data_IF_718937152693
#
_entry.id   IF_718937152693
#
_cell.length_a   1.000
_cell.length_b   1.000
_cell.length_c   1.000
_cell.angle_alpha   90.00
_cell.angle_beta   90.00
_cell.angle_gamma   90.00
#
_symmetry.space_group_name_H-M   'P 1'
#
loop_
_entity.id
_entity.type
_entity.pdbx_description
1 polymer ?
2 non-polymer ?
3 non-polymer ?
4 water ?
#
# COMPACT_ATOMS: atom_id res chain seq x y z
N UNK A 1 -11.24 0.48 -43.67
CA UNK A 1 -10.84 -0.69 -42.84
C UNK A 1 -11.05 -0.41 -41.35
N UNK A 2 -10.06 -0.79 -40.54
CA UNK A 2 -10.12 -0.59 -39.10
C UNK A 2 -8.82 0.02 -38.59
N UNK A 3 -8.53 -0.17 -37.30
CA UNK A 3 -7.31 0.37 -36.71
C UNK A 3 -6.24 -0.71 -36.56
N UNK A 4 -4.98 -0.31 -36.74
CA UNK A 4 -3.85 -1.22 -36.63
C UNK A 4 -3.82 -1.84 -35.23
N UNK A 5 -3.50 -3.13 -35.16
CA UNK A 5 -3.44 -3.80 -33.87
C UNK A 5 -2.12 -3.47 -33.20
N UNK A 6 -2.15 -3.34 -31.88
CA UNK A 6 -0.93 -3.04 -31.13
C UNK A 6 -0.21 -4.34 -30.85
N UNK A 7 1.08 -4.29 -30.50
CA UNK A 7 1.73 -5.57 -30.21
C UNK A 7 1.01 -6.25 -29.05
N UNK A 8 0.77 -7.55 -29.21
CA UNK A 8 0.08 -8.34 -28.20
C UNK A 8 0.99 -9.46 -27.71
N UNK A 9 1.10 -9.61 -26.40
CA UNK A 9 1.96 -10.64 -25.83
C UNK A 9 1.36 -12.03 -26.04
N UNK A 10 2.23 -13.03 -26.11
CA UNK A 10 1.83 -14.43 -26.33
C UNK A 10 0.95 -14.98 -25.20
N UNK A 11 0.33 -16.13 -25.46
CA UNK A 11 -0.53 -16.75 -24.46
C UNK A 11 -1.90 -16.10 -24.43
N UNK A 12 -2.51 -16.09 -23.25
CA UNK A 12 -3.82 -15.48 -23.09
C UNK A 12 -4.93 -16.19 -23.85
N UNK A 13 -4.88 -17.51 -23.85
CA UNK A 13 -5.88 -18.29 -24.54
C UNK A 13 -6.85 -18.95 -23.57
N UNK A 14 -6.87 -18.45 -22.33
CA UNK A 14 -7.75 -18.97 -21.31
C UNK A 14 -9.09 -18.24 -21.42
N UNK A 15 -10.06 -18.66 -20.61
CA UNK A 15 -11.39 -18.06 -20.65
C UNK A 15 -11.40 -16.54 -20.75
N UNK A 16 -10.66 -15.88 -19.88
CA UNK A 16 -10.63 -14.42 -19.88
C UNK A 16 -9.34 -13.86 -20.45
N UNK A 17 -8.81 -14.54 -21.48
CA UNK A 17 -7.59 -14.09 -22.11
C UNK A 17 -6.37 -14.25 -21.24
N UNK A 18 -5.76 -13.13 -20.88
CA UNK A 18 -4.58 -13.13 -20.03
C UNK A 18 -4.92 -12.98 -18.55
N UNK A 19 -6.19 -12.76 -18.25
CA UNK A 19 -6.57 -12.57 -16.85
C UNK A 19 -6.15 -13.70 -15.94
N UNK A 20 -6.35 -14.95 -16.38
CA UNK A 20 -5.95 -16.10 -15.57
C UNK A 20 -4.46 -16.04 -15.23
N UNK A 21 -3.63 -15.78 -16.25
CA UNK A 21 -2.19 -15.69 -16.03
C UNK A 21 -1.86 -14.50 -15.14
N UNK A 22 -2.59 -13.41 -15.33
CA UNK A 22 -2.34 -12.22 -14.52
C UNK A 22 -2.56 -12.57 -13.06
N UNK A 23 -3.50 -13.47 -12.80
CA UNK A 23 -3.79 -13.87 -11.43
C UNK A 23 -2.71 -14.75 -10.83
N UNK A 24 -2.21 -15.70 -11.60
CA UNK A 24 -1.19 -16.63 -11.10
C UNK A 24 0.23 -16.09 -11.15
N UNK A 25 0.54 -15.24 -12.12
CA UNK A 25 1.89 -14.70 -12.24
C UNK A 25 1.88 -13.38 -13.01
N UNK A 26 1.30 -12.33 -12.40
CA UNK A 26 1.23 -11.02 -13.06
C UNK A 26 2.58 -10.46 -13.48
N UNK A 27 3.59 -10.60 -12.63
CA UNK A 27 4.90 -10.08 -12.94
C UNK A 27 5.55 -10.79 -14.13
N UNK A 28 5.48 -12.13 -14.14
CA UNK A 28 6.05 -12.87 -15.25
C UNK A 28 5.35 -12.44 -16.55
N UNK A 29 4.03 -12.29 -16.47
CA UNK A 29 3.23 -11.88 -17.63
C UNK A 29 3.64 -10.49 -18.10
N UNK A 30 3.66 -9.53 -17.17
CA UNK A 30 4.03 -8.17 -17.54
C UNK A 30 5.45 -8.10 -18.07
N UNK A 31 6.32 -8.95 -17.53
CA UNK A 31 7.70 -8.96 -18.00
C UNK A 31 7.74 -9.51 -19.43
N UNK A 32 6.93 -10.52 -19.71
CA UNK A 32 6.89 -11.11 -21.04
C UNK A 32 6.36 -10.11 -22.07
N UNK A 33 5.45 -9.24 -21.63
CA UNK A 33 4.90 -8.22 -22.52
C UNK A 33 6.05 -7.32 -22.98
N UNK A 34 6.87 -6.88 -22.04
CA UNK A 34 7.99 -6.01 -22.37
C UNK A 34 9.05 -6.74 -23.19
N UNK A 35 9.35 -7.99 -22.82
CA UNK A 35 10.35 -8.75 -23.55
C UNK A 35 9.94 -8.97 -25.01
N UNK A 36 8.71 -9.41 -25.21
CA UNK A 36 8.17 -9.67 -26.54
C UNK A 36 7.77 -8.42 -27.33
N UNK A 37 7.08 -7.49 -26.67
CA UNK A 37 6.57 -6.30 -27.36
C UNK A 37 7.43 -5.04 -27.34
N UNK A 38 8.08 -4.76 -26.22
CA UNK A 38 8.89 -3.56 -26.12
C UNK A 38 8.25 -2.60 -25.12
N UNK A 39 8.51 -1.30 -25.28
CA UNK A 39 7.98 -0.30 -24.36
C UNK A 39 6.45 -0.20 -24.37
N UNK A 40 5.84 -0.61 -25.47
CA UNK A 40 4.39 -0.58 -25.59
C UNK A 40 3.90 -1.97 -26.02
N UNK A 41 3.15 -2.62 -25.14
CA UNK A 41 2.63 -3.93 -25.46
C UNK A 41 1.28 -4.10 -24.81
N UNK A 42 0.53 -5.12 -25.21
CA UNK A 42 -0.79 -5.33 -24.65
C UNK A 42 -1.05 -6.76 -24.22
N UNK A 43 -2.03 -6.91 -23.34
CA UNK A 43 -2.48 -8.20 -22.87
C UNK A 43 -3.96 -7.99 -22.60
N UNK A 44 -4.73 -9.06 -22.76
CA UNK A 44 -6.17 -9.01 -22.59
C UNK A 44 -6.61 -9.37 -21.18
N UNK A 45 -7.29 -8.44 -20.53
CA UNK A 45 -7.79 -8.67 -19.18
C UNK A 45 -9.31 -8.79 -19.33
N UNK A 46 -9.77 -10.01 -19.55
CA UNK A 46 -11.21 -10.26 -19.74
C UNK A 46 -11.62 -9.51 -21.00
N UNK A 47 -12.59 -8.62 -20.88
CA UNK A 47 -13.03 -7.86 -22.04
C UNK A 47 -12.25 -6.58 -22.27
N UNK A 48 -11.27 -6.31 -21.41
CA UNK A 48 -10.49 -5.09 -21.53
C UNK A 48 -9.07 -5.31 -22.07
N UNK A 49 -8.62 -4.42 -22.94
CA UNK A 49 -7.27 -4.51 -23.47
C UNK A 49 -6.39 -3.59 -22.61
N UNK A 50 -5.32 -4.15 -22.06
CA UNK A 50 -4.42 -3.35 -21.25
C UNK A 50 -3.19 -2.98 -22.06
N UNK A 51 -2.97 -1.68 -22.24
CA UNK A 51 -1.81 -1.21 -22.96
C UNK A 51 -0.75 -0.98 -21.87
N UNK A 52 0.17 -1.94 -21.74
CA UNK A 52 1.21 -1.86 -20.74
C UNK A 52 2.42 -1.10 -21.25
N UNK A 53 2.73 0.01 -20.61
CA UNK A 53 3.86 0.83 -21.00
C UNK A 53 5.02 0.55 -20.05
N UNK A 54 6.24 0.61 -20.56
CA UNK A 54 7.43 0.39 -19.77
C UNK A 54 8.56 1.19 -20.37
N UNK A 55 9.64 1.38 -19.60
CA UNK A 55 10.75 2.16 -20.10
C UNK A 55 10.50 3.61 -19.72
N UNK A 56 11.56 4.41 -19.69
CA UNK A 56 11.47 5.81 -19.31
C UNK A 56 10.58 6.69 -20.19
N UNK A 57 10.65 6.52 -21.50
CA UNK A 57 9.84 7.36 -22.39
C UNK A 57 8.34 7.11 -22.25
N UNK A 58 7.92 5.85 -22.31
CA UNK A 58 6.50 5.52 -22.20
C UNK A 58 5.97 5.83 -20.81
N UNK A 59 6.78 5.55 -19.79
CA UNK A 59 6.39 5.82 -18.41
C UNK A 59 6.17 7.31 -18.21
N UNK A 60 7.04 8.12 -18.80
CA UNK A 60 6.91 9.57 -18.65
C UNK A 60 5.54 10.00 -19.17
N UNK A 61 5.17 9.50 -20.35
CA UNK A 61 3.89 9.83 -20.94
C UNK A 61 2.79 9.44 -19.96
N UNK A 62 2.93 8.25 -19.38
CA UNK A 62 1.95 7.72 -18.44
C UNK A 62 1.79 8.56 -17.18
N UNK A 63 2.89 8.85 -16.51
CA UNK A 63 2.86 9.61 -15.25
C UNK A 63 2.58 11.10 -15.37
N UNK A 64 2.92 11.70 -16.50
CA UNK A 64 2.68 13.12 -16.69
C UNK A 64 1.32 13.39 -17.31
N UNK A 65 0.64 12.33 -17.74
CA UNK A 65 -0.66 12.48 -18.36
C UNK A 65 -1.67 13.07 -17.39
N UNK A 66 -2.43 14.05 -17.87
CA UNK A 66 -3.43 14.69 -17.04
C UNK A 66 -4.65 13.81 -16.81
N UNK A 67 -5.43 14.18 -15.80
CA UNK A 67 -6.64 13.47 -15.45
C UNK A 67 -7.60 13.38 -16.64
N UNK A 68 -7.52 14.37 -17.52
CA UNK A 68 -8.38 14.41 -18.71
C UNK A 68 -7.90 13.50 -19.83
N UNK A 69 -6.62 13.10 -19.78
CA UNK A 69 -6.08 12.24 -20.81
C UNK A 69 -6.12 10.77 -20.38
N UNK A 70 -5.49 10.47 -19.25
CA UNK A 70 -5.49 9.12 -18.72
C UNK A 70 -6.17 9.23 -17.37
N UNK A 71 -7.41 8.78 -17.30
CA UNK A 71 -8.20 8.84 -16.10
C UNK A 71 -7.91 7.74 -15.09
N UNK A 72 -7.51 8.13 -13.88
CA UNK A 72 -7.21 7.20 -12.81
C UNK A 72 -8.48 6.83 -12.04
N UNK A 73 -9.44 7.75 -12.03
CA UNK A 73 -10.70 7.58 -11.31
C UNK A 73 -11.32 6.18 -11.36
N UNK A 74 -11.63 5.70 -12.56
CA UNK A 74 -12.26 4.38 -12.68
C UNK A 74 -11.30 3.29 -13.14
N UNK A 75 -10.02 3.43 -12.83
CA UNK A 75 -9.02 2.46 -13.24
C UNK A 75 -8.86 1.32 -12.24
N UNK A 76 -9.48 1.47 -11.07
CA UNK A 76 -9.40 0.44 -10.03
C UNK A 76 -10.78 0.06 -9.51
N UNK A 77 -11.61 -0.57 -10.36
CA UNK A 77 -12.97 -1.01 -10.06
C UNK A 77 -13.12 -1.94 -8.86
N UNK A 78 -12.04 -2.58 -8.47
CA UNK A 78 -12.06 -3.50 -7.34
C UNK A 78 -12.21 -2.72 -6.03
N UNK A 79 -12.02 -1.42 -6.09
CA UNK A 79 -12.13 -0.56 -4.91
C UNK A 79 -13.56 -0.10 -4.66
N UNK A 80 -14.36 -0.07 -5.72
CA UNK A 80 -15.75 0.39 -5.61
C UNK A 80 -16.54 -0.29 -4.49
N UNK A 81 -16.52 -1.64 -4.43
CA UNK A 81 -17.26 -2.33 -3.37
C UNK A 81 -16.65 -2.16 -1.97
N UNK A 82 -15.35 -1.88 -1.92
CA UNK A 82 -14.68 -1.72 -0.64
C UNK A 82 -15.01 -0.37 -0.02
N UNK A 83 -14.85 0.69 -0.80
CA UNK A 83 -15.15 2.04 -0.33
C UNK A 83 -16.62 2.12 0.06
N UNK A 84 -17.47 1.51 -0.77
CA UNK A 84 -18.89 1.53 -0.50
C UNK A 84 -19.60 2.69 -1.18
N UNK A 85 -20.92 2.64 -1.18
CA UNK A 85 -21.73 3.68 -1.81
C UNK A 85 -22.02 4.80 -0.80
N UNK A 86 -21.60 4.58 0.45
CA UNK A 86 -21.82 5.56 1.49
C UNK A 86 -21.31 6.95 1.14
N UNK A 87 -22.02 7.97 1.63
CA UNK A 87 -21.65 9.36 1.36
C UNK A 87 -21.68 10.19 2.63
N UNK A 88 -20.50 10.62 3.07
CA UNK A 88 -20.38 11.44 4.27
C UNK A 88 -20.23 12.90 3.85
N UNK A 89 -19.07 13.23 3.31
CA UNK A 89 -18.80 14.58 2.85
C UNK A 89 -18.93 14.61 1.33
N UNK A 90 -20.11 14.98 0.85
CA UNK A 90 -20.38 15.03 -0.58
C UNK A 90 -19.63 16.18 -1.24
N UNK A 91 -18.75 15.84 -2.18
CA UNK A 91 -17.96 16.84 -2.90
C UNK A 91 -17.44 16.28 -4.22
N UNK A 92 -16.63 17.07 -4.91
CA UNK A 92 -16.05 16.69 -6.20
C UNK A 92 -15.33 15.35 -6.10
N UNK A 93 -15.03 14.71 -7.24
CA UNK A 93 -14.33 13.42 -7.24
C UNK A 93 -12.92 13.57 -6.68
N UNK A 94 -12.28 14.69 -7.02
CA UNK A 94 -10.93 14.96 -6.56
C UNK A 94 -10.98 15.32 -5.07
N UNK A 95 -12.01 16.07 -4.70
CA UNK A 95 -12.21 16.49 -3.32
C UNK A 95 -12.28 15.30 -2.38
N UNK A 96 -13.13 14.33 -2.73
CA UNK A 96 -13.32 13.14 -1.92
C UNK A 96 -12.00 12.43 -1.62
N UNK A 97 -11.13 12.35 -2.63
CA UNK A 97 -9.83 11.70 -2.45
C UNK A 97 -8.95 12.51 -1.50
N UNK A 98 -8.97 13.82 -1.65
CA UNK A 98 -8.19 14.73 -0.82
C UNK A 98 -8.59 14.58 0.65
N UNK A 99 -9.89 14.74 0.90
CA UNK A 99 -10.44 14.64 2.25
C UNK A 99 -10.01 13.38 2.98
N UNK A 100 -9.83 12.30 2.22
CA UNK A 100 -9.42 11.03 2.81
C UNK A 100 -8.08 11.05 3.55
N UNK A 101 -7.04 11.64 2.96
CA UNK A 101 -5.74 11.64 3.61
C UNK A 101 -5.01 12.97 3.81
N UNK A 102 -5.43 14.02 3.12
CA UNK A 102 -4.77 15.32 3.24
C UNK A 102 -4.58 15.84 4.67
N UNK A 103 -5.65 15.88 5.44
CA UNK A 103 -5.59 16.38 6.81
C UNK A 103 -4.51 15.71 7.66
N UNK A 104 -4.56 14.39 7.75
CA UNK A 104 -3.59 13.64 8.54
C UNK A 104 -2.17 13.66 7.98
N UNK A 105 -2.03 13.94 6.69
CA UNK A 105 -0.73 13.97 6.05
C UNK A 105 0.02 15.29 6.19
N UNK A 106 -0.58 16.25 6.88
CA UNK A 106 0.04 17.55 7.07
C UNK A 106 1.39 17.37 7.77
N UNK A 107 2.41 18.05 7.27
CA UNK A 107 3.74 17.95 7.85
C UNK A 107 3.77 18.25 9.33
N UNK A 108 3.00 19.25 9.74
CA UNK A 108 2.93 19.66 11.13
C UNK A 108 2.40 18.55 12.02
N UNK A 109 1.79 17.53 11.40
CA UNK A 109 1.23 16.40 12.12
C UNK A 109 2.20 15.24 12.21
N UNK A 110 3.20 15.24 11.33
CA UNK A 110 4.17 14.16 11.26
C UNK A 110 4.80 13.79 12.60
N UNK A 111 5.30 14.77 13.34
CA UNK A 111 5.93 14.50 14.62
C UNK A 111 5.00 13.70 15.53
N UNK A 112 3.75 14.14 15.63
CA UNK A 112 2.78 13.43 16.45
C UNK A 112 2.57 12.00 15.99
N UNK A 113 2.45 11.81 14.68
CA UNK A 113 2.24 10.48 14.13
C UNK A 113 3.41 9.55 14.44
N UNK A 114 4.63 10.07 14.40
CA UNK A 114 5.80 9.25 14.69
C UNK A 114 5.73 8.77 16.14
N UNK A 115 5.29 9.64 17.04
CA UNK A 115 5.18 9.28 18.44
C UNK A 115 4.07 8.24 18.58
N UNK A 116 2.98 8.46 17.85
CA UNK A 116 1.86 7.53 17.89
C UNK A 116 2.31 6.17 17.37
N UNK A 117 3.06 6.18 16.27
CA UNK A 117 3.53 4.94 15.68
C UNK A 117 4.48 4.20 16.65
N UNK A 118 5.33 4.94 17.34
CA UNK A 118 6.24 4.31 18.30
C UNK A 118 5.40 3.60 19.36
N UNK A 119 4.39 4.30 19.87
CA UNK A 119 3.51 3.76 20.89
C UNK A 119 2.84 2.47 20.43
N UNK A 120 2.40 2.45 19.17
CA UNK A 120 1.73 1.29 18.60
C UNK A 120 2.66 0.10 18.49
N UNK A 121 3.92 0.34 18.16
CA UNK A 121 4.88 -0.75 18.02
C UNK A 121 5.21 -1.36 19.39
N UNK A 122 5.54 -0.51 20.36
CA UNK A 122 5.88 -1.00 21.70
C UNK A 122 4.71 -1.77 22.30
N UNK A 123 3.51 -1.31 22.00
CA UNK A 123 2.30 -1.94 22.49
C UNK A 123 2.14 -3.30 21.81
N UNK A 124 2.53 -3.37 20.55
CA UNK A 124 2.42 -4.58 19.76
C UNK A 124 3.46 -5.63 20.20
N UNK A 125 4.63 -5.19 20.62
CA UNK A 125 5.67 -6.12 21.04
C UNK A 125 5.72 -6.25 22.56
N UNK A 126 4.81 -5.55 23.23
CA UNK A 126 4.73 -5.56 24.69
C UNK A 126 4.76 -6.95 25.33
N UNK A 127 4.14 -7.93 24.69
CA UNK A 127 4.12 -9.28 25.25
C UNK A 127 5.10 -10.24 24.58
N UNK A 128 6.08 -9.73 23.86
CA UNK A 128 7.05 -10.59 23.18
C UNK A 128 7.98 -11.36 24.09
N UNK A 129 8.25 -10.81 25.27
CA UNK A 129 9.14 -11.49 26.19
C UNK A 129 10.58 -11.49 25.68
N UNK A 130 11.38 -12.41 26.20
CA UNK A 130 12.78 -12.51 25.83
C UNK A 130 13.01 -13.05 24.41
N UNK A 131 12.24 -14.05 24.02
CA UNK A 131 12.40 -14.65 22.70
C UNK A 131 11.11 -15.28 22.23
N UNK A 132 11.02 -15.50 20.92
CA UNK A 132 9.81 -16.10 20.38
C UNK A 132 9.81 -16.04 18.86
N UNK A 133 8.64 -16.28 18.28
CA UNK A 133 8.50 -16.26 16.84
C UNK A 133 7.21 -15.56 16.46
N UNK A 134 7.22 -14.93 15.29
CA UNK A 134 6.04 -14.25 14.79
C UNK A 134 5.92 -14.60 13.32
N UNK A 135 4.81 -14.19 12.72
CA UNK A 135 4.61 -14.36 11.29
C UNK A 135 4.47 -12.92 10.85
N UNK A 136 5.34 -12.50 9.92
CA UNK A 136 5.34 -11.11 9.46
C UNK A 136 4.01 -10.56 8.96
N UNK A 137 3.24 -11.37 8.24
CA UNK A 137 1.95 -10.89 7.76
C UNK A 137 1.03 -10.64 8.95
N UNK A 138 0.90 -11.63 9.84
CA UNK A 138 0.05 -11.48 11.01
C UNK A 138 0.49 -10.26 11.83
N UNK A 139 1.78 -10.20 12.15
CA UNK A 139 2.30 -9.10 12.94
C UNK A 139 2.14 -7.74 12.27
N UNK A 140 2.74 -7.57 11.10
CA UNK A 140 2.66 -6.28 10.42
C UNK A 140 1.29 -5.86 9.91
N UNK A 141 0.46 -6.83 9.51
CA UNK A 141 -0.88 -6.48 9.05
C UNK A 141 -1.65 -5.88 10.22
N UNK A 142 -1.54 -6.50 11.39
CA UNK A 142 -2.24 -6.01 12.55
C UNK A 142 -1.63 -4.71 13.04
N UNK A 143 -0.30 -4.67 13.13
CA UNK A 143 0.39 -3.45 13.59
C UNK A 143 -0.04 -2.26 12.76
N UNK A 144 -0.02 -2.40 11.44
CA UNK A 144 -0.39 -1.28 10.56
C UNK A 144 -1.86 -0.90 10.65
N UNK A 145 -2.68 -1.80 11.17
CA UNK A 145 -4.08 -1.47 11.34
C UNK A 145 -4.11 -0.47 12.50
N UNK A 146 -3.25 -0.72 13.49
CA UNK A 146 -3.18 0.15 14.66
C UNK A 146 -2.52 1.49 14.33
N UNK A 147 -1.46 1.48 13.55
CA UNK A 147 -0.81 2.73 13.20
C UNK A 147 -1.73 3.56 12.30
N UNK A 148 -2.30 2.90 11.29
CA UNK A 148 -3.20 3.59 10.36
C UNK A 148 -4.41 4.20 11.04
N UNK A 149 -5.12 3.40 11.85
CA UNK A 149 -6.31 3.89 12.53
C UNK A 149 -6.00 4.99 13.55
N UNK A 150 -4.94 4.79 14.32
CA UNK A 150 -4.57 5.76 15.35
C UNK A 150 -4.18 7.11 14.75
N UNK A 151 -3.37 7.08 13.70
CA UNK A 151 -2.93 8.31 13.05
C UNK A 151 -4.01 9.01 12.22
N UNK A 152 -4.69 8.25 11.38
CA UNK A 152 -5.71 8.80 10.49
C UNK A 152 -7.10 9.05 11.09
N UNK A 153 -7.51 8.24 12.04
CA UNK A 153 -8.82 8.41 12.65
C UNK A 153 -8.73 8.95 14.07
N UNK A 154 -7.85 8.38 14.88
CA UNK A 154 -7.71 8.84 16.24
C UNK A 154 -7.25 7.74 17.18
N UNK A 155 -6.54 8.13 18.23
CA UNK A 155 -6.04 7.17 19.22
C UNK A 155 -7.20 6.52 19.96
N UNK A 156 -8.17 7.33 20.37
CA UNK A 156 -9.32 6.80 21.09
C UNK A 156 -9.97 5.68 20.30
N UNK A 157 -10.08 5.87 18.99
CA UNK A 157 -10.69 4.87 18.13
C UNK A 157 -9.85 3.61 18.10
N UNK A 158 -8.55 3.75 17.82
CA UNK A 158 -7.66 2.58 17.77
C UNK A 158 -7.70 1.77 19.05
N UNK A 159 -7.83 2.46 20.19
CA UNK A 159 -7.86 1.78 21.49
C UNK A 159 -9.07 0.88 21.62
N UNK A 160 -10.07 1.09 20.79
CA UNK A 160 -11.27 0.27 20.84
C UNK A 160 -11.24 -0.82 19.79
N UNK A 161 -10.12 -0.89 19.07
CA UNK A 161 -9.94 -1.90 18.04
C UNK A 161 -9.04 -3.02 18.57
N UNK A 162 -9.15 -4.19 17.96
CA UNK A 162 -8.32 -5.33 18.33
C UNK A 162 -8.08 -6.16 17.07
N UNK A 163 -7.52 -7.35 17.24
CA UNK A 163 -7.24 -8.20 16.10
C UNK A 163 -8.37 -8.45 15.12
N UNK A 164 -9.61 -8.43 15.60
CA UNK A 164 -10.77 -8.68 14.74
C UNK A 164 -10.82 -7.73 13.55
N UNK A 165 -10.62 -6.45 13.83
CA UNK A 165 -10.63 -5.43 12.78
C UNK A 165 -9.60 -5.77 11.70
N UNK A 166 -8.42 -6.21 12.13
CA UNK A 166 -7.35 -6.58 11.20
C UNK A 166 -7.74 -7.78 10.33
N UNK A 167 -8.27 -8.82 10.96
CA UNK A 167 -8.67 -10.02 10.23
C UNK A 167 -9.68 -9.69 9.15
N UNK A 168 -10.66 -8.85 9.50
CA UNK A 168 -11.71 -8.45 8.56
C UNK A 168 -11.17 -7.55 7.47
N UNK A 169 -10.33 -6.59 7.85
CA UNK A 169 -9.77 -5.68 6.88
C UNK A 169 -8.96 -6.48 5.87
N UNK A 170 -8.24 -7.49 6.35
CA UNK A 170 -7.44 -8.34 5.48
C UNK A 170 -8.33 -9.04 4.44
N UNK A 171 -9.51 -9.48 4.88
CA UNK A 171 -10.45 -10.14 3.98
C UNK A 171 -10.95 -9.12 2.96
N UNK A 172 -11.06 -7.87 3.40
CA UNK A 172 -11.50 -6.80 2.51
C UNK A 172 -10.51 -6.73 1.36
N UNK A 173 -9.23 -6.61 1.72
CA UNK A 173 -8.14 -6.51 0.76
C UNK A 173 -8.07 -7.71 -0.18
N UNK A 174 -8.39 -8.90 0.32
CA UNK A 174 -8.35 -10.08 -0.52
C UNK A 174 -9.52 -10.13 -1.49
N UNK A 175 -10.48 -9.21 -1.30
CA UNK A 175 -11.63 -9.18 -2.18
C UNK A 175 -11.34 -8.38 -3.44
N UNK A 176 -10.10 -8.44 -3.90
CA UNK A 176 -9.72 -7.69 -5.09
C UNK A 176 -9.18 -8.56 -6.23
N UNK A 177 -9.78 -9.74 -6.40
CA UNK A 177 -9.36 -10.62 -7.48
C UNK A 177 -9.49 -9.85 -8.79
N UNK A 178 -8.57 -10.10 -9.75
CA UNK A 178 -8.57 -9.42 -11.04
C UNK A 178 -9.93 -9.47 -11.76
N UNK A 179 -10.75 -10.45 -11.39
CA UNK A 179 -12.07 -10.59 -12.00
C UNK A 179 -12.89 -9.32 -11.79
N UNK A 180 -12.39 -8.43 -10.95
CA UNK A 180 -13.05 -7.17 -10.66
C UNK A 180 -13.12 -6.34 -11.94
N UNK A 181 -12.21 -6.59 -12.88
CA UNK A 181 -12.23 -5.84 -14.12
C UNK A 181 -13.35 -6.33 -15.04
N UNK A 182 -13.94 -7.46 -14.69
CA UNK A 182 -15.06 -7.99 -15.44
C UNK A 182 -16.25 -7.29 -14.77
N UNK A 183 -16.38 -7.55 -13.47
CA UNK A 183 -17.42 -6.96 -12.65
C UNK A 183 -17.05 -7.21 -11.19
N UNK A 184 -16.94 -6.13 -10.39
CA UNK A 184 -16.58 -6.29 -8.97
C UNK A 184 -17.65 -6.95 -8.11
N UNK A 185 -18.82 -7.24 -8.69
CA UNK A 185 -19.89 -7.86 -7.94
C UNK A 185 -20.24 -9.28 -8.39
N UNK A 186 -19.32 -9.90 -9.12
CA UNK A 186 -19.53 -11.26 -9.60
C UNK A 186 -19.68 -12.22 -8.41
N UNK A 187 -20.45 -13.30 -8.59
CA UNK A 187 -20.69 -14.31 -7.56
C UNK A 187 -19.45 -15.14 -7.23
N UNK A 188 -18.37 -14.46 -6.88
CA UNK A 188 -17.10 -15.12 -6.54
C UNK A 188 -16.99 -15.30 -5.03
N UNK A 189 -16.30 -16.36 -4.60
CA UNK A 189 -16.12 -16.64 -3.18
C UNK A 189 -15.35 -15.51 -2.51
N UNK A 190 -14.31 -15.03 -3.17
CA UNK A 190 -13.49 -13.95 -2.62
C UNK A 190 -14.30 -12.65 -2.52
N UNK A 191 -15.18 -12.43 -3.50
CA UNK A 191 -16.01 -11.23 -3.49
C UNK A 191 -17.05 -11.30 -2.38
N UNK A 192 -17.54 -12.51 -2.10
CA UNK A 192 -18.53 -12.71 -1.05
C UNK A 192 -17.88 -12.51 0.32
N UNK A 193 -16.68 -13.06 0.49
CA UNK A 193 -15.97 -12.93 1.75
C UNK A 193 -15.67 -11.45 1.96
N UNK A 194 -15.49 -10.74 0.85
CA UNK A 194 -15.21 -9.32 0.88
C UNK A 194 -16.43 -8.57 1.42
N UNK A 195 -17.60 -8.83 0.83
CA UNK A 195 -18.82 -8.17 1.27
C UNK A 195 -19.13 -8.51 2.73
N UNK A 196 -18.91 -9.76 3.12
CA UNK A 196 -19.15 -10.17 4.50
C UNK A 196 -18.18 -9.48 5.44
N UNK A 197 -16.91 -9.42 5.05
CA UNK A 197 -15.90 -8.77 5.86
C UNK A 197 -16.28 -7.31 6.10
N UNK A 198 -16.66 -6.62 5.02
CA UNK A 198 -17.05 -5.22 5.12
C UNK A 198 -18.21 -5.08 6.11
N UNK A 199 -19.19 -5.97 6.01
CA UNK A 199 -20.33 -5.96 6.92
C UNK A 199 -19.86 -6.16 8.35
N UNK A 200 -18.84 -7.01 8.51
CA UNK A 200 -18.31 -7.25 9.85
C UNK A 200 -17.65 -6.00 10.39
N UNK A 201 -16.99 -5.25 9.52
CA UNK A 201 -16.34 -4.01 9.93
C UNK A 201 -17.37 -2.98 10.34
N UNK A 202 -18.46 -2.90 9.58
CA UNK A 202 -19.52 -1.94 9.89
C UNK A 202 -20.10 -2.27 11.26
N UNK A 203 -20.22 -3.57 11.56
CA UNK A 203 -20.76 -3.99 12.85
C UNK A 203 -19.82 -3.63 13.99
N UNK A 204 -18.51 -3.75 13.76
CA UNK A 204 -17.54 -3.41 14.80
C UNK A 204 -17.65 -1.92 15.13
N UNK A 205 -17.86 -1.10 14.11
CA UNK A 205 -17.97 0.35 14.30
C UNK A 205 -19.30 0.72 14.96
N UNK A 206 -20.34 -0.03 14.63
CA UNK A 206 -21.65 0.21 15.22
C UNK A 206 -21.58 -0.09 16.71
N UNK A 207 -20.86 -1.16 17.07
CA UNK A 207 -20.71 -1.53 18.49
C UNK A 207 -19.99 -0.42 19.23
N UNK A 208 -18.94 0.11 18.62
CA UNK A 208 -18.19 1.19 19.23
C UNK A 208 -19.08 2.41 19.42
N UNK A 209 -19.82 2.76 18.36
CA UNK A 209 -20.74 3.90 18.40
C UNK A 209 -21.72 3.72 19.56
N UNK A 210 -22.35 2.56 19.64
CA UNK A 210 -23.30 2.28 20.71
C UNK A 210 -22.63 2.42 22.07
N UNK A 211 -21.46 1.83 22.20
CA UNK A 211 -20.73 1.90 23.45
C UNK A 211 -20.46 3.33 23.88
N UNK A 212 -20.11 4.18 22.92
CA UNK A 212 -19.81 5.57 23.22
C UNK A 212 -21.02 6.39 23.62
N UNK A 213 -22.15 6.11 22.99
CA UNK A 213 -23.38 6.83 23.29
C UNK A 213 -23.80 6.54 24.72
N UNK A 214 -23.80 5.26 25.07
CA UNK A 214 -24.19 4.82 26.41
C UNK A 214 -23.25 5.40 27.47
N UNK A 215 -21.96 5.15 27.30
CA UNK A 215 -20.97 5.63 28.25
C UNK A 215 -19.86 6.46 27.62
N UNK A 216 -20.03 7.79 27.61
CA UNK A 216 -19.03 8.70 27.04
C UNK A 216 -18.09 9.37 28.07
N UNK A 217 -18.02 8.82 29.31
CA UNK A 217 -17.14 9.41 30.33
C UNK A 217 -15.74 9.75 29.88
N UNK A 218 -15.07 10.57 30.70
CA UNK A 218 -13.71 11.05 30.48
C UNK A 218 -13.69 12.50 30.96
N UNK A 219 -12.57 13.19 30.73
CA UNK A 219 -12.45 14.58 31.15
C UNK A 219 -13.24 15.44 30.15
N UNK A 220 -14.27 14.83 29.56
CA UNK A 220 -15.11 15.50 28.58
C UNK A 220 -14.24 16.01 27.43
N UNK A 221 -13.19 15.27 27.13
CA UNK A 221 -12.27 15.63 26.06
C UNK A 221 -11.75 14.38 25.35
N UNK A 222 -10.72 14.56 24.51
CA UNK A 222 -10.12 13.47 23.76
C UNK A 222 -11.05 13.00 22.64
N UNK A 223 -12.21 13.63 22.52
CA UNK A 223 -13.18 13.29 21.49
C UNK A 223 -12.52 13.22 20.11
N UNK A 224 -12.63 12.08 19.45
CA UNK A 224 -12.03 11.89 18.13
C UNK A 224 -12.98 12.15 16.96
N UNK A 225 -12.54 11.75 15.77
CA UNK A 225 -13.32 11.92 14.54
C UNK A 225 -14.66 11.17 14.58
N UNK A 226 -14.66 10.01 15.23
CA UNK A 226 -15.90 9.24 15.32
C UNK A 226 -16.92 10.00 16.16
N UNK A 227 -16.44 10.61 17.25
CA UNK A 227 -17.30 11.38 18.15
C UNK A 227 -18.00 12.52 17.40
N UNK A 228 -17.26 13.18 16.52
CA UNK A 228 -17.78 14.29 15.74
C UNK A 228 -18.87 13.83 14.77
N UNK A 229 -18.59 12.74 14.05
CA UNK A 229 -19.54 12.20 13.10
C UNK A 229 -20.80 11.71 13.82
N UNK A 230 -20.61 11.06 14.96
CA UNK A 230 -21.74 10.57 15.75
C UNK A 230 -22.69 11.71 16.13
N UNK A 231 -22.11 12.83 16.56
CA UNK A 231 -22.89 13.99 16.99
C UNK A 231 -23.56 14.80 15.88
N UNK A 232 -23.18 14.54 14.63
CA UNK A 232 -23.80 15.28 13.54
C UNK A 232 -25.23 14.83 13.34
N UNK A 233 -26.16 15.77 13.50
CA UNK A 233 -27.58 15.49 13.34
C UNK A 233 -28.14 16.07 12.05
N UNK A 234 -29.20 15.46 11.54
CA UNK A 234 -29.87 15.93 10.33
C UNK A 234 -30.77 17.07 10.80
N UNK A 235 -31.48 17.71 9.87
CA UNK A 235 -32.34 18.83 10.24
C UNK A 235 -33.42 18.49 11.28
N UNK A 236 -33.80 17.22 11.36
CA UNK A 236 -34.83 16.80 12.30
C UNK A 236 -34.32 16.35 13.67
N UNK A 237 -33.01 16.24 13.81
CA UNK A 237 -32.45 15.81 15.09
C UNK A 237 -31.96 14.38 15.04
N UNK A 238 -32.31 13.68 13.97
CA UNK A 238 -31.89 12.30 13.79
C UNK A 238 -30.41 12.27 13.43
N UNK A 239 -29.66 11.25 13.90
CA UNK A 239 -28.24 11.23 13.55
C UNK A 239 -28.15 11.25 12.02
N UNK A 240 -27.21 12.02 11.48
CA UNK A 240 -27.08 12.10 10.03
C UNK A 240 -26.35 10.92 9.40
N UNK A 241 -25.36 10.38 10.09
CA UNK A 241 -24.59 9.28 9.54
C UNK A 241 -24.79 7.91 10.17
N UNK A 242 -24.97 6.91 9.32
CA UNK A 242 -25.16 5.54 9.78
C UNK A 242 -23.78 4.94 10.02
N UNK A 243 -23.74 3.74 10.59
CA UNK A 243 -22.48 3.07 10.84
C UNK A 243 -21.83 2.68 9.52
N UNK A 244 -22.64 2.40 8.50
CA UNK A 244 -22.11 2.02 7.21
C UNK A 244 -21.37 3.17 6.56
N UNK A 245 -22.00 4.34 6.57
CA UNK A 245 -21.41 5.53 5.97
C UNK A 245 -20.09 5.86 6.67
N UNK A 246 -20.12 5.85 8.00
CA UNK A 246 -18.94 6.14 8.78
C UNK A 246 -17.86 5.10 8.52
N UNK A 247 -18.23 3.83 8.61
CA UNK A 247 -17.27 2.76 8.38
C UNK A 247 -16.69 2.88 6.99
N UNK A 248 -17.55 3.10 5.99
CA UNK A 248 -17.09 3.25 4.63
C UNK A 248 -16.03 4.33 4.50
N UNK A 249 -16.17 5.40 5.27
CA UNK A 249 -15.20 6.47 5.21
C UNK A 249 -13.89 6.08 5.90
N UNK A 250 -13.99 5.44 7.06
CA UNK A 250 -12.80 5.01 7.79
C UNK A 250 -12.01 3.99 6.96
N UNK A 251 -12.73 3.06 6.34
CA UNK A 251 -12.09 2.05 5.51
C UNK A 251 -11.31 2.74 4.41
N UNK A 252 -11.95 3.69 3.74
CA UNK A 252 -11.35 4.43 2.65
C UNK A 252 -10.12 5.22 3.09
N UNK A 253 -10.17 5.79 4.29
CA UNK A 253 -9.07 6.57 4.81
C UNK A 253 -7.80 5.77 5.09
N UNK A 254 -7.97 4.55 5.59
CA UNK A 254 -6.80 3.73 5.90
C UNK A 254 -6.42 2.65 4.90
N UNK A 255 -7.17 2.53 3.81
CA UNK A 255 -6.86 1.48 2.84
C UNK A 255 -5.50 1.62 2.16
N UNK A 256 -5.32 2.71 1.42
CA UNK A 256 -4.08 2.95 0.70
C UNK A 256 -2.84 2.70 1.55
N UNK A 257 -2.82 3.26 2.76
CA UNK A 257 -1.68 3.08 3.63
C UNK A 257 -1.54 1.75 4.32
N UNK A 258 -2.60 0.95 4.37
CA UNK A 258 -2.49 -0.32 5.05
C UNK A 258 -1.73 -1.42 4.32
N UNK A 259 -2.26 -1.88 3.19
CA UNK A 259 -1.59 -2.97 2.48
C UNK A 259 -0.15 -2.62 2.13
N UNK A 260 0.10 -1.35 1.81
CA UNK A 260 1.44 -0.89 1.46
C UNK A 260 2.43 -0.88 2.62
N UNK A 261 2.03 -0.31 3.75
CA UNK A 261 2.91 -0.25 4.92
C UNK A 261 3.14 -1.62 5.53
N UNK A 262 2.10 -2.45 5.52
CA UNK A 262 2.21 -3.79 6.06
C UNK A 262 3.22 -4.60 5.26
N UNK A 263 3.01 -4.66 3.95
CA UNK A 263 3.92 -5.42 3.09
C UNK A 263 5.31 -4.83 3.03
N UNK A 264 5.40 -3.51 3.01
CA UNK A 264 6.71 -2.87 2.95
C UNK A 264 7.48 -3.08 4.24
N UNK A 265 6.78 -3.10 5.37
CA UNK A 265 7.47 -3.32 6.64
C UNK A 265 8.00 -4.76 6.66
N UNK A 266 7.17 -5.70 6.20
CA UNK A 266 7.55 -7.10 6.16
C UNK A 266 8.79 -7.31 5.30
N UNK A 267 8.75 -6.78 4.08
CA UNK A 267 9.88 -6.93 3.17
C UNK A 267 11.12 -6.18 3.62
N UNK A 268 10.95 -5.07 4.33
CA UNK A 268 12.12 -4.37 4.81
C UNK A 268 12.84 -5.32 5.77
N UNK A 269 12.10 -5.92 6.69
CA UNK A 269 12.68 -6.84 7.66
C UNK A 269 13.30 -8.04 6.94
N UNK A 270 12.57 -8.60 5.99
CA UNK A 270 13.06 -9.74 5.23
C UNK A 270 14.40 -9.44 4.54
N UNK A 271 14.49 -8.29 3.87
CA UNK A 271 15.74 -7.94 3.19
C UNK A 271 16.87 -7.68 4.17
N UNK A 272 16.57 -7.16 5.35
CA UNK A 272 17.59 -6.89 6.35
C UNK A 272 18.15 -8.21 6.85
N UNK A 273 17.28 -9.17 7.12
CA UNK A 273 17.71 -10.48 7.59
C UNK A 273 18.45 -11.22 6.48
N UNK A 274 18.01 -11.04 5.24
CA UNK A 274 18.67 -11.69 4.09
C UNK A 274 20.07 -11.12 3.88
N UNK A 275 20.30 -9.91 4.37
CA UNK A 275 21.58 -9.25 4.19
C UNK A 275 22.07 -8.70 5.52
N UNK A 276 22.68 -9.58 6.31
CA UNK A 276 23.17 -9.24 7.64
C UNK A 276 24.12 -8.05 7.66
N UNK A 277 24.86 -7.85 6.57
CA UNK A 277 25.79 -6.72 6.51
C UNK A 277 25.02 -5.41 6.51
N UNK A 278 23.92 -5.36 5.78
CA UNK A 278 23.09 -4.16 5.74
C UNK A 278 22.38 -4.02 7.08
N UNK A 279 21.95 -5.16 7.62
CA UNK A 279 21.28 -5.20 8.91
C UNK A 279 22.21 -4.64 9.99
N UNK A 280 23.45 -5.10 10.01
CA UNK A 280 24.42 -4.64 11.00
C UNK A 280 24.70 -3.15 10.85
N UNK A 281 24.75 -2.67 9.62
CA UNK A 281 25.00 -1.25 9.37
C UNK A 281 23.85 -0.42 9.94
N UNK A 282 22.62 -0.89 9.73
CA UNK A 282 21.43 -0.21 10.23
C UNK A 282 21.43 -0.15 11.76
N UNK A 283 21.74 -1.26 12.41
CA UNK A 283 21.78 -1.28 13.88
C UNK A 283 22.79 -0.27 14.42
N UNK A 284 24.01 -0.32 13.90
CA UNK A 284 25.04 0.62 14.33
C UNK A 284 24.54 2.04 14.17
N UNK A 285 23.96 2.33 13.01
CA UNK A 285 23.44 3.65 12.72
C UNK A 285 22.35 4.03 13.72
N UNK A 286 21.41 3.12 13.96
CA UNK A 286 20.31 3.39 14.90
C UNK A 286 20.82 3.66 16.32
N UNK A 287 21.69 2.79 16.83
CA UNK A 287 22.23 2.98 18.18
C UNK A 287 22.98 4.30 18.29
N UNK A 288 23.77 4.60 17.26
CA UNK A 288 24.55 5.82 17.24
C UNK A 288 23.66 7.05 17.16
N UNK A 289 22.67 6.99 16.26
CA UNK A 289 21.74 8.10 16.07
C UNK A 289 20.96 8.42 17.34
N UNK A 290 20.29 7.42 17.91
CA UNK A 290 19.50 7.66 19.12
C UNK A 290 20.37 7.88 20.35
N UNK A 291 21.68 7.94 20.13
CA UNK A 291 22.61 8.17 21.22
C UNK A 291 22.57 9.63 21.63
N UNK A 292 21.85 10.46 20.87
CA UNK A 292 21.76 11.86 21.22
C UNK A 292 20.64 12.05 22.24
N UNK A 293 19.92 10.96 22.50
CA UNK A 293 18.85 11.00 23.47
C UNK A 293 17.54 11.58 22.98
N UNK A 294 17.45 11.87 21.68
CA UNK A 294 16.22 12.42 21.11
C UNK A 294 15.26 11.27 20.83
N UNK A 295 13.97 11.59 20.79
CA UNK A 295 12.92 10.59 20.57
C UNK A 295 12.75 10.11 19.12
N UNK A 296 11.91 9.10 18.96
CA UNK A 296 11.61 8.55 17.64
C UNK A 296 10.86 9.63 16.87
N UNK A 297 10.00 10.38 17.56
CA UNK A 297 9.24 11.44 16.91
C UNK A 297 10.18 12.47 16.30
N UNK A 298 11.40 12.55 16.83
CA UNK A 298 12.41 13.48 16.32
C UNK A 298 13.19 12.82 15.18
N UNK A 299 13.74 11.64 15.44
CA UNK A 299 14.53 10.94 14.43
C UNK A 299 13.82 10.35 13.22
N UNK A 300 12.57 9.93 13.40
CA UNK A 300 11.81 9.36 12.30
C UNK A 300 11.49 10.38 11.22
N UNK A 301 11.58 11.67 11.58
CA UNK A 301 11.31 12.75 10.63
C UNK A 301 12.61 13.28 10.04
N UNK A 302 13.71 12.69 10.47
CA UNK A 302 15.01 13.12 9.99
C UNK A 302 15.81 11.99 9.38
N UNK A 303 16.93 12.34 8.75
CA UNK A 303 17.77 11.36 8.09
C UNK A 303 18.26 10.17 8.93
N UNK A 304 18.06 8.98 8.37
CA UNK A 304 18.51 7.71 8.95
C UNK A 304 18.85 7.00 7.64
N UNK A 305 19.89 7.48 6.95
CA UNK A 305 20.41 6.99 5.67
C UNK A 305 20.48 5.49 5.37
N UNK A 306 21.20 4.73 6.20
CA UNK A 306 21.31 3.28 5.97
C UNK A 306 19.94 2.62 5.90
N UNK A 307 19.11 2.89 6.89
CA UNK A 307 17.76 2.32 6.96
C UNK A 307 16.94 2.78 5.76
N UNK A 308 17.03 4.07 5.44
CA UNK A 308 16.27 4.63 4.31
C UNK A 308 16.68 3.99 2.99
N UNK A 309 17.97 3.74 2.82
CA UNK A 309 18.43 3.15 1.57
C UNK A 309 18.00 1.69 1.49
N UNK A 310 17.94 1.02 2.64
CA UNK A 310 17.48 -0.35 2.67
C UNK A 310 16.02 -0.32 2.24
N UNK A 311 15.28 0.63 2.80
CA UNK A 311 13.87 0.81 2.49
C UNK A 311 13.65 1.05 0.99
N UNK A 312 14.42 1.97 0.43
CA UNK A 312 14.31 2.29 -0.99
C UNK A 312 14.57 1.07 -1.86
N UNK A 313 15.57 0.27 -1.47
CA UNK A 313 15.90 -0.92 -2.25
C UNK A 313 14.80 -1.94 -2.07
N UNK A 314 14.25 -2.01 -0.86
CA UNK A 314 13.18 -2.93 -0.57
C UNK A 314 11.98 -2.57 -1.46
N UNK A 315 11.71 -1.28 -1.60
CA UNK A 315 10.61 -0.81 -2.43
C UNK A 315 10.85 -1.07 -3.91
N UNK A 316 12.09 -0.91 -4.36
CA UNK A 316 12.41 -1.15 -5.76
C UNK A 316 12.16 -2.62 -6.13
N UNK A 317 12.65 -3.52 -5.29
CA UNK A 317 12.51 -4.96 -5.51
C UNK A 317 11.12 -5.49 -5.18
N UNK A 318 10.48 -4.88 -4.18
CA UNK A 318 9.16 -5.33 -3.76
C UNK A 318 8.13 -4.20 -3.73
N UNK A 319 7.91 -3.53 -4.87
CA UNK A 319 6.92 -2.45 -4.85
C UNK A 319 5.52 -3.01 -4.52
N UNK A 320 4.87 -2.45 -3.47
CA UNK A 320 3.54 -2.84 -2.99
C UNK A 320 2.51 -2.87 -4.11
N UNK A 321 2.61 -1.90 -5.03
CA UNK A 321 1.71 -1.85 -6.18
C UNK A 321 2.57 -2.21 -7.38
N UNK A 322 2.30 -3.38 -7.96
CA UNK A 322 3.08 -3.88 -9.09
C UNK A 322 2.54 -3.43 -10.44
N UNK A 323 1.39 -2.73 -10.42
CA UNK A 323 0.79 -2.23 -11.63
C UNK A 323 -0.08 -1.01 -11.32
N UNK A 324 0.04 0.00 -12.17
CA UNK A 324 -0.71 1.25 -12.03
C UNK A 324 -1.62 1.34 -13.27
N UNK A 325 -2.86 1.74 -13.05
CA UNK A 325 -3.85 1.79 -14.12
C UNK A 325 -4.46 3.16 -14.42
N UNK A 326 -4.90 3.31 -15.66
CA UNK A 326 -5.55 4.52 -16.16
C UNK A 326 -6.53 4.09 -17.24
N UNK A 327 -7.50 4.95 -17.53
CA UNK A 327 -8.46 4.69 -18.60
C UNK A 327 -8.24 5.83 -19.58
N UNK A 328 -7.86 5.49 -20.80
CA UNK A 328 -7.62 6.51 -21.82
C UNK A 328 -8.93 7.25 -22.11
N UNK A 329 -8.87 8.57 -22.19
CA UNK A 329 -10.05 9.37 -22.46
C UNK A 329 -10.01 9.96 -23.86
N UNK A 330 -8.99 9.56 -24.61
CA UNK A 330 -8.82 10.04 -25.97
C UNK A 330 -7.76 9.19 -26.65
N UNK A 331 -7.31 9.64 -27.82
CA UNK A 331 -6.28 8.91 -28.54
C UNK A 331 -4.93 9.59 -28.38
N UNK A 332 -3.88 8.79 -28.22
CA UNK A 332 -2.54 9.33 -28.08
C UNK A 332 -1.56 8.38 -28.74
N UNK A 333 -0.47 8.93 -29.24
CA UNK A 333 0.54 8.09 -29.87
C UNK A 333 1.73 8.00 -28.93
N UNK A 334 2.20 6.77 -28.71
CA UNK A 334 3.35 6.53 -27.85
C UNK A 334 4.27 5.58 -28.60
N UNK A 335 5.34 6.14 -29.17
CA UNK A 335 6.31 5.37 -29.94
C UNK A 335 5.71 4.74 -31.19
N UNK A 336 4.87 5.50 -31.89
CA UNK A 336 4.26 4.99 -33.09
C UNK A 336 3.09 4.07 -32.83
N UNK A 337 2.83 3.79 -31.55
CA UNK A 337 1.71 2.93 -31.18
C UNK A 337 0.58 3.81 -30.67
N UNK A 338 -0.62 3.56 -31.17
CA UNK A 338 -1.77 4.38 -30.79
C UNK A 338 -2.68 3.83 -29.70
N UNK A 339 -2.92 4.66 -28.70
CA UNK A 339 -3.79 4.33 -27.58
C UNK A 339 -5.14 4.94 -27.94
N UNK A 340 -6.21 4.19 -27.72
CA UNK A 340 -7.57 4.65 -28.02
C UNK A 340 -8.34 4.90 -26.74
N UNK A 341 -9.27 5.85 -26.76
CA UNK A 341 -10.04 6.12 -25.55
C UNK A 341 -10.78 4.83 -25.20
N UNK A 342 -10.85 4.54 -23.92
CA UNK A 342 -11.50 3.32 -23.49
C UNK A 342 -10.45 2.27 -23.17
N UNK A 343 -9.24 2.47 -23.69
CA UNK A 343 -8.13 1.57 -23.45
C UNK A 343 -7.66 1.69 -22.00
N UNK A 344 -7.37 0.56 -21.37
CA UNK A 344 -6.84 0.60 -20.02
C UNK A 344 -5.34 0.75 -20.28
N UNK A 345 -4.74 1.79 -19.74
CA UNK A 345 -3.32 1.99 -19.93
C UNK A 345 -2.65 1.75 -18.59
N UNK A 346 -1.55 1.02 -18.61
CA UNK A 346 -0.86 0.70 -17.36
C UNK A 346 0.64 0.89 -17.41
N UNK A 347 1.23 0.97 -16.22
CA UNK A 347 2.67 1.10 -16.04
C UNK A 347 2.95 0.13 -14.91
N UNK A 348 4.14 -0.46 -14.88
CA UNK A 348 4.44 -1.43 -13.84
C UNK A 348 5.70 -1.18 -13.02
N UNK A 349 5.53 -0.85 -11.73
CA UNK A 349 6.70 -0.62 -10.87
C UNK A 349 7.52 -1.90 -10.75
N UNK A 350 6.83 -3.03 -10.64
CA UNK A 350 7.50 -4.32 -10.55
C UNK A 350 8.50 -4.49 -11.68
N UNK A 351 8.05 -4.20 -12.90
CA UNK A 351 8.88 -4.33 -14.09
C UNK A 351 9.88 -3.19 -14.28
N UNK A 352 9.39 -1.95 -14.21
CA UNK A 352 10.26 -0.80 -14.41
C UNK A 352 11.37 -0.68 -13.38
N UNK A 353 11.07 -1.04 -12.13
CA UNK A 353 12.05 -0.98 -11.06
C UNK A 353 13.22 -1.94 -11.28
N UNK A 354 13.09 -2.84 -12.25
CA UNK A 354 14.16 -3.79 -12.51
C UNK A 354 14.76 -3.71 -13.91
N UNK A 355 14.43 -2.67 -14.67
CA UNK A 355 14.98 -2.53 -16.01
C UNK A 355 16.50 -2.58 -15.87
N UNK A 356 17.16 -3.56 -16.51
CA UNK A 356 18.61 -3.80 -16.50
C UNK A 356 19.47 -2.58 -16.80
N UNK A 357 19.02 -1.75 -17.74
CA UNK A 357 19.77 -0.56 -18.13
C UNK A 357 19.75 0.55 -17.09
N UNK A 358 18.63 0.68 -16.38
CA UNK A 358 18.48 1.72 -15.39
C UNK A 358 19.01 1.33 -14.01
N UNK A 359 18.92 0.06 -13.69
CA UNK A 359 19.38 -0.40 -12.39
C UNK A 359 20.34 -1.58 -12.51
N UNK A 360 21.65 -1.31 -12.52
CA UNK A 360 22.68 -2.36 -12.63
C UNK A 360 22.37 -3.51 -11.70
N UNK A 361 22.42 -4.74 -12.24
CA UNK A 361 22.11 -5.93 -11.45
C UNK A 361 20.78 -5.65 -10.77
N UNK A 362 19.71 -5.46 -11.55
CA UNK A 362 18.38 -5.18 -11.00
C UNK A 362 17.82 -6.18 -10.00
N UNK A 363 18.27 -7.43 -10.06
CA UNK A 363 17.75 -8.44 -9.15
C UNK A 363 18.49 -8.56 -7.81
N UNK A 364 19.54 -7.76 -7.62
CA UNK A 364 20.30 -7.80 -6.38
C UNK A 364 19.91 -6.67 -5.43
N UNK A 365 20.05 -6.94 -4.14
CA UNK A 365 19.75 -5.99 -3.09
C UNK A 365 20.99 -5.13 -2.89
N UNK A 366 20.96 -3.91 -3.41
CA UNK A 366 22.09 -2.99 -3.31
C UNK A 366 21.63 -1.62 -2.81
N UNK A 367 21.46 -1.46 -1.49
CA UNK A 367 21.03 -0.17 -0.96
C UNK A 367 21.97 0.98 -1.30
N UNK A 368 23.21 0.64 -1.67
CA UNK A 368 24.18 1.67 -2.02
C UNK A 368 23.75 2.48 -3.25
N UNK A 369 22.83 1.93 -4.04
CA UNK A 369 22.32 2.61 -5.23
C UNK A 369 21.79 3.99 -4.94
N UNK A 370 21.30 4.16 -3.71
CA UNK A 370 20.69 5.41 -3.30
C UNK A 370 21.61 6.32 -2.52
N UNK A 371 22.84 5.89 -2.31
CA UNK A 371 23.78 6.72 -1.58
C UNK A 371 24.04 8.01 -2.37
N UNK A 372 24.41 9.06 -1.64
CA UNK A 372 24.67 10.38 -2.22
C UNK A 372 25.27 10.38 -3.63
N UNK A 373 26.35 9.62 -3.84
CA UNK A 373 26.99 9.58 -5.16
C UNK A 373 26.19 8.90 -6.28
N UNK A 374 25.43 7.87 -5.94
CA UNK A 374 24.65 7.14 -6.93
C UNK A 374 23.22 7.64 -7.14
N UNK A 375 22.42 7.66 -6.08
CA UNK A 375 21.04 8.15 -6.15
C UNK A 375 20.29 7.63 -7.39
N UNK A 376 20.26 6.32 -7.56
CA UNK A 376 19.57 5.76 -8.71
C UNK A 376 18.07 6.00 -8.71
N UNK A 377 17.51 6.31 -7.53
CA UNK A 377 16.09 6.59 -7.45
C UNK A 377 15.82 7.95 -8.08
N UNK A 378 16.68 8.92 -7.75
CA UNK A 378 16.52 10.27 -8.27
C UNK A 378 16.91 10.40 -9.74
N UNK A 379 17.89 9.62 -10.19
CA UNK A 379 18.33 9.69 -11.58
C UNK A 379 17.33 9.06 -12.54
N UNK A 380 16.67 7.99 -12.10
CA UNK A 380 15.68 7.31 -12.92
C UNK A 380 14.30 7.77 -12.50
N UNK A 381 14.01 9.05 -12.73
CA UNK A 381 12.74 9.63 -12.33
C UNK A 381 11.48 9.00 -12.92
N UNK A 382 11.61 8.33 -14.06
CA UNK A 382 10.43 7.72 -14.68
C UNK A 382 10.41 6.20 -14.60
N UNK A 383 11.45 5.59 -14.04
CA UNK A 383 11.50 4.13 -13.91
C UNK A 383 11.65 3.60 -12.47
N UNK A 384 12.16 4.42 -11.54
CA UNK A 384 12.23 3.98 -10.14
C UNK A 384 10.89 4.52 -9.68
N UNK A 385 9.86 3.68 -9.71
CA UNK A 385 8.52 4.13 -9.38
C UNK A 385 7.71 3.40 -8.31
N UNK A 386 8.32 3.12 -7.14
CA UNK A 386 7.58 2.43 -6.07
C UNK A 386 6.38 3.27 -5.64
N UNK A 387 6.56 4.59 -5.68
CA UNK A 387 5.52 5.54 -5.28
C UNK A 387 4.89 6.19 -6.49
N UNK A 388 5.04 5.58 -7.66
CA UNK A 388 4.48 6.19 -8.86
C UNK A 388 5.30 7.42 -9.20
N UNK A 389 4.70 8.35 -9.94
CA UNK A 389 5.38 9.57 -10.33
C UNK A 389 4.42 10.53 -11.00
N UNK A 390 4.90 11.72 -11.31
CA UNK A 390 4.06 12.71 -11.96
C UNK A 390 2.87 13.19 -11.17
N UNK A 391 1.76 13.41 -11.87
CA UNK A 391 0.54 13.92 -11.27
C UNK A 391 -0.10 13.08 -10.17
N UNK A 392 0.06 11.76 -10.24
CA UNK A 392 -0.53 10.89 -9.23
C UNK A 392 0.47 10.26 -8.27
N UNK A 393 1.63 10.89 -8.13
CA UNK A 393 2.65 10.35 -7.23
C UNK A 393 2.07 10.26 -5.83
N UNK A 394 2.36 9.15 -5.15
CA UNK A 394 1.87 8.90 -3.80
C UNK A 394 1.99 10.07 -2.83
N UNK A 395 0.86 10.65 -2.46
CA UNK A 395 0.86 11.77 -1.52
C UNK A 395 1.18 11.30 -0.10
N UNK A 396 1.19 9.99 0.10
CA UNK A 396 1.49 9.45 1.42
C UNK A 396 2.92 8.96 1.56
N UNK A 397 3.75 9.26 0.56
CA UNK A 397 5.14 8.83 0.56
C UNK A 397 5.92 9.23 1.82
N UNK A 398 5.88 10.51 2.15
CA UNK A 398 6.58 11.02 3.34
C UNK A 398 6.13 10.28 4.59
N UNK A 399 4.82 10.14 4.76
CA UNK A 399 4.25 9.45 5.91
C UNK A 399 4.72 8.00 5.97
N UNK A 400 4.60 7.29 4.84
CA UNK A 400 4.99 5.88 4.79
C UNK A 400 6.46 5.67 5.15
N UNK A 401 7.32 6.55 4.64
CA UNK A 401 8.75 6.47 4.92
C UNK A 401 9.01 6.76 6.39
N UNK A 402 8.33 7.78 6.92
CA UNK A 402 8.49 8.12 8.33
C UNK A 402 8.03 6.95 9.20
N UNK A 403 6.95 6.29 8.79
CA UNK A 403 6.41 5.16 9.54
C UNK A 403 7.39 4.01 9.61
N UNK A 404 8.03 3.69 8.48
CA UNK A 404 9.01 2.62 8.44
C UNK A 404 10.15 2.99 9.38
N UNK A 405 10.60 4.24 9.29
CA UNK A 405 11.68 4.70 10.16
C UNK A 405 11.29 4.52 11.62
N UNK A 406 10.09 4.99 11.97
CA UNK A 406 9.60 4.89 13.34
C UNK A 406 9.48 3.45 13.81
N UNK A 407 8.89 2.59 13.00
CA UNK A 407 8.72 1.20 13.35
C UNK A 407 10.05 0.47 13.58
N UNK A 408 10.97 0.58 12.64
CA UNK A 408 12.23 -0.12 12.83
C UNK A 408 13.17 0.53 13.85
N UNK A 409 12.94 1.81 14.15
CA UNK A 409 13.74 2.50 15.16
C UNK A 409 13.44 1.81 16.49
N UNK A 410 12.20 1.35 16.66
CA UNK A 410 11.82 0.66 17.88
C UNK A 410 12.23 -0.81 17.79
N UNK A 411 11.71 -1.51 16.78
CA UNK A 411 12.00 -2.93 16.61
C UNK A 411 13.48 -3.31 16.61
N UNK A 412 14.26 -2.70 15.73
CA UNK A 412 15.67 -3.05 15.63
C UNK A 412 16.53 -2.73 16.85
N UNK A 413 16.04 -1.84 17.71
CA UNK A 413 16.78 -1.49 18.92
C UNK A 413 16.34 -2.33 20.10
N UNK A 414 15.15 -2.92 20.03
CA UNK A 414 14.64 -3.76 21.13
C UNK A 414 14.92 -5.24 20.89
N UNK A 415 14.74 -5.68 19.65
CA UNK A 415 14.94 -7.07 19.31
C UNK A 415 15.85 -7.33 18.13
N UNK A 416 16.33 -8.57 18.06
CA UNK A 416 17.18 -9.02 16.98
C UNK A 416 16.32 -10.04 16.25
N UNK A 417 16.35 -10.02 14.92
CA UNK A 417 15.53 -10.93 14.15
C UNK A 417 16.30 -11.87 13.24
N UNK A 418 15.77 -13.08 13.10
CA UNK A 418 16.35 -14.10 12.24
C UNK A 418 15.23 -14.86 11.56
N UNK A 419 15.48 -15.29 10.33
CA UNK A 419 14.49 -16.05 9.57
C UNK A 419 14.34 -17.46 10.14
N UNK A 420 13.08 -17.90 10.28
CA UNK A 420 12.80 -19.23 10.79
C UNK A 420 12.49 -20.20 9.64
N UNK A 421 12.71 -19.74 8.41
CA UNK A 421 12.48 -20.56 7.23
C UNK A 421 13.49 -20.13 6.17
N UNK A 422 13.62 -20.89 5.08
CA UNK A 422 14.58 -20.52 4.03
C UNK A 422 14.37 -19.10 3.50
N UNK A 423 15.46 -18.35 3.33
CA UNK A 423 15.37 -16.97 2.83
C UNK A 423 14.57 -16.88 1.53
N UNK A 424 14.62 -17.93 0.71
CA UNK A 424 13.93 -17.93 -0.57
C UNK A 424 12.44 -18.25 -0.45
N UNK A 425 12.02 -18.71 0.73
CA UNK A 425 10.62 -19.07 0.95
C UNK A 425 9.72 -17.86 1.21
N UNK A 426 10.30 -16.69 1.49
CA UNK A 426 9.47 -15.51 1.73
C UNK A 426 9.03 -15.00 0.38
N UNK A 427 7.72 -14.91 0.17
CA UNK A 427 7.21 -14.45 -1.11
C UNK A 427 5.89 -13.74 -0.96
N UNK A 428 5.47 -13.09 -2.03
CA UNK A 428 4.21 -12.36 -2.05
C UNK A 428 3.13 -13.22 -2.69
N UNK A 429 1.88 -12.89 -2.41
CA UNK A 429 0.76 -13.57 -3.02
C UNK A 429 0.28 -12.52 -4.02
N UNK A 430 0.38 -12.82 -5.31
CA UNK A 430 -0.03 -11.87 -6.34
C UNK A 430 -1.33 -12.30 -7.01
N UNK A 431 -2.11 -13.13 -6.33
CA UNK A 431 -3.36 -13.61 -6.91
C UNK A 431 -4.45 -12.53 -6.86
N UNK A 432 -4.23 -11.49 -6.07
CA UNK A 432 -5.20 -10.40 -5.94
C UNK A 432 -4.59 -9.07 -6.40
N UNK A 433 -5.43 -8.14 -6.85
CA UNK A 433 -4.94 -6.84 -7.30
C UNK A 433 -4.16 -6.18 -6.18
N UNK A 434 -4.51 -6.52 -4.94
CA UNK A 434 -3.81 -5.97 -3.80
C UNK A 434 -2.84 -7.04 -3.35
N UNK A 435 -1.55 -6.77 -3.57
CA UNK A 435 -0.51 -7.70 -3.21
C UNK A 435 -0.39 -7.83 -1.70
N UNK A 436 -0.25 -9.06 -1.25
CA UNK A 436 -0.13 -9.37 0.17
C UNK A 436 1.04 -10.32 0.33
N UNK A 437 1.72 -10.23 1.46
CA UNK A 437 2.81 -11.14 1.74
C UNK A 437 2.14 -12.49 1.91
N UNK A 438 2.75 -13.54 1.37
CA UNK A 438 2.19 -14.88 1.50
C UNK A 438 2.70 -15.51 2.79
N UNK A 439 1.96 -16.49 3.30
CA UNK A 439 2.38 -17.19 4.52
C UNK A 439 2.71 -18.63 4.16
N UNK A 440 3.56 -19.29 4.95
CA UNK A 440 4.19 -18.76 6.17
C UNK A 440 5.31 -17.74 5.93
N UNK A 441 5.52 -16.88 6.92
CA UNK A 441 6.56 -15.86 6.89
C UNK A 441 7.01 -15.80 8.34
N UNK A 442 7.57 -16.92 8.81
CA UNK A 442 8.01 -17.04 10.19
C UNK A 442 9.37 -16.45 10.49
N UNK A 443 9.42 -15.66 11.55
CA UNK A 443 10.65 -15.00 11.96
C UNK A 443 10.88 -15.13 13.46
N UNK A 444 12.12 -15.41 13.84
CA UNK A 444 12.48 -15.53 15.25
C UNK A 444 13.01 -14.20 15.76
N UNK A 445 12.70 -13.87 17.01
CA UNK A 445 13.19 -12.63 17.60
C UNK A 445 13.78 -12.95 18.96
N UNK A 446 14.62 -12.07 19.45
CA UNK A 446 15.25 -12.22 20.76
C UNK A 446 15.69 -10.84 21.22
N UNK A 447 15.48 -10.54 22.51
CA UNK A 447 15.88 -9.24 23.02
C UNK A 447 17.35 -9.00 22.76
N UNK A 448 17.69 -7.76 22.39
CA UNK A 448 19.07 -7.40 22.15
C UNK A 448 19.77 -7.26 23.50
N UNK A 449 21.10 -7.38 23.49
CA UNK A 449 21.90 -7.27 24.70
C UNK A 449 21.64 -8.48 25.60
#
# INVERSE_FOLDING_TARGET
>A
MSAVALPRVSGGHDEHGHLEEFRTDPIGLMQRVRDECGDVGTFQLAGKQVVLLSGSHANEFFFRAGDDDLDQAKAYPFMTPIFGEGVVFDASPERRKEMLHNAALRGEQMKGHAATIEDQVRRMIADWGEAGEIDLLDFFAELTIYTSSACLIGKKFRDQLDGRFAKLYHELERGTDPLAYVDPYLPIESFRRRDEARNGLVALVADIMNGRIANPPTDKSDRDMLDVLIAVKAETGTPRFSADEITGMFISMMFAGHHTSSGTASWTLIELMRHRDAYAAVIDELDELYGDGRSVSFHALRQIPQLENVLKETLRLHPPLIILMRVAKGEFEVQGHRIHEGDLVAASPAISNRIPEDFPDPHDFVPARYEQPRQEDLLNRWTWIPFGAGRHRCVGAAFAIMQIKAIFSVLLREYEFEMAQPPESYRNDHSKMVVQLAQPACVRYRRRTGVHHHH
#
